data_IF_138001590836
#
_entry.id   IF_138001590836
#
_cell.length_a   1.000
_cell.length_b   1.000
_cell.length_c   1.000
_cell.angle_alpha   90.00
_cell.angle_beta   90.00
_cell.angle_gamma   90.00
#
_symmetry.space_group_name_H-M   'P 1'
#
loop_
_entity.id
_entity.type
_entity.pdbx_description
1 polymer ?
#
# COMPACT_ATOMS: atom_id res chain seq x y z
N UNK A 1 -86.07 33.74 27.63
CA UNK A 1 -85.04 34.85 27.05
C UNK A 1 -84.23 33.58 25.53
N UNK A 2 -85.20 33.22 24.63
CA UNK A 2 -85.51 33.59 23.74
C UNK A 2 -84.15 33.53 22.71
N UNK A 3 -83.55 32.98 21.67
CA UNK A 3 -83.69 32.87 20.38
C UNK A 3 -82.07 32.82 19.75
N UNK A 4 -81.74 31.86 19.04
CA UNK A 4 -80.95 31.91 17.81
C UNK A 4 -80.07 32.83 17.39
N UNK A 5 -78.87 32.26 16.64
CA UNK A 5 -78.38 33.20 15.49
C UNK A 5 -77.51 32.13 14.75
N UNK A 6 -77.89 32.16 13.55
CA UNK A 6 -76.76 31.40 12.80
C UNK A 6 -75.51 32.18 12.13
N UNK A 7 -74.16 31.91 11.56
CA UNK A 7 -73.52 32.32 10.30
C UNK A 7 -72.39 31.29 10.51
N UNK A 8 -71.39 30.95 9.18
CA UNK A 8 -71.64 30.60 7.78
C UNK A 8 -70.32 30.37 7.46
N UNK A 9 -70.71 29.44 6.17
CA UNK A 9 -69.40 28.84 5.34
C UNK A 9 -68.16 29.16 5.26
N UNK A 10 -66.88 28.92 5.30
CA UNK A 10 -65.83 29.19 3.67
C UNK A 10 -65.17 27.71 3.89
N UNK A 11 -65.17 27.02 2.70
CA UNK A 11 -64.45 25.94 1.85
C UNK A 11 -63.08 27.16 1.90
N UNK A 12 -62.07 25.75 2.15
CA UNK A 12 -61.11 26.37 1.52
C UNK A 12 -60.41 24.58 1.08
N UNK A 13 -60.40 24.63 -0.20
CA UNK A 13 -59.48 23.79 -1.41
C UNK A 13 -58.36 23.64 -0.88
N UNK A 14 -57.70 22.08 -1.00
CA UNK A 14 -56.57 21.79 -0.35
C UNK A 14 -55.91 20.69 -1.57
N UNK A 15 -54.97 21.18 -2.40
CA UNK A 15 -54.95 21.02 -3.83
C UNK A 15 -53.89 19.69 -3.45
N UNK A 16 -53.96 18.66 -4.11
CA UNK A 16 -53.57 17.29 -3.74
C UNK A 16 -52.48 17.72 -5.10
N UNK A 17 -50.83 17.61 -4.39
CA UNK A 17 -49.75 17.45 -4.86
C UNK A 17 -49.51 16.24 -5.59
N UNK A 18 -49.23 16.26 -6.65
CA UNK A 18 -48.96 14.52 -7.19
C UNK A 18 -47.11 14.54 -6.90
N UNK A 19 -46.99 13.61 -6.26
CA UNK A 19 -45.43 13.93 -6.03
C UNK A 19 -44.89 12.34 -6.96
N UNK A 20 -44.00 12.78 -7.99
CA UNK A 20 -43.26 12.23 -8.59
C UNK A 20 -42.14 11.37 -8.09
N UNK A 21 -42.25 10.34 -7.28
CA UNK A 21 -41.36 8.94 -7.05
C UNK A 21 -40.36 8.86 -7.51
N UNK A 22 -39.18 9.73 -7.79
CA UNK A 22 -37.85 9.32 -8.29
C UNK A 22 -37.39 7.75 -7.78
N UNK A 23 -37.56 7.45 -8.48
CA UNK A 23 -36.53 5.80 -8.29
C UNK A 23 -35.13 6.13 -8.41
N UNK A 24 -34.31 6.19 -7.26
CA UNK A 24 -33.17 6.26 -7.31
C UNK A 24 -32.66 4.73 -7.42
N UNK A 25 -31.59 4.54 -8.32
CA UNK A 25 -31.33 2.92 -7.93
C UNK A 25 -29.97 2.68 -6.53
N UNK A 26 -30.70 1.78 -6.20
CA UNK A 26 -29.83 1.70 -4.88
C UNK A 26 -28.49 1.84 -5.35
N UNK A 27 -27.98 2.38 -4.34
CA UNK A 27 -26.35 2.67 -4.43
C UNK A 27 -25.66 1.08 -4.18
N UNK A 28 -25.22 0.18 -5.44
CA UNK A 28 -23.98 -0.99 -4.46
C UNK A 28 -23.31 -0.18 -3.62
N UNK A 29 -23.40 -0.68 -2.33
CA UNK A 29 -22.84 -0.44 -0.98
C UNK A 29 -21.63 -1.36 -1.33
N UNK A 30 -20.60 -1.86 -1.40
CA UNK A 30 -19.87 -2.33 -1.85
C UNK A 30 -19.43 -3.04 -0.37
N UNK A 31 -19.87 -4.47 -0.17
CA UNK A 31 -19.37 -4.71 1.49
C UNK A 31 -18.13 -4.19 2.15
N UNK A 32 -18.15 -3.52 2.52
CA UNK A 32 -16.59 -3.42 3.12
C UNK A 32 -16.80 -3.82 4.83
N UNK A 33 -15.66 -5.10 4.59
CA UNK A 33 -15.85 -5.40 5.73
C UNK A 33 -14.34 -5.15 6.71
N UNK A 34 -14.06 -5.57 7.87
CA UNK A 34 -13.19 -4.73 9.02
C UNK A 34 -12.56 -6.00 9.61
N UNK A 35 -11.13 -6.29 9.13
CA UNK A 35 -10.62 -7.06 10.78
C UNK A 35 -10.16 -6.24 11.43
N UNK A 36 -9.72 -6.58 12.46
CA UNK A 36 -9.11 -6.22 14.04
C UNK A 36 -8.38 -7.02 14.72
N UNK A 37 -6.84 -6.76 15.28
CA UNK A 37 -6.35 -7.60 15.72
C UNK A 37 -5.28 -6.76 16.96
N UNK A 38 -4.55 -7.22 17.04
CA UNK A 38 -2.90 -6.97 17.78
C UNK A 38 -1.98 -7.50 16.84
N UNK A 39 -0.84 -7.29 17.11
CA UNK A 39 0.74 -7.35 16.91
C UNK A 39 1.18 -7.53 18.41
N UNK A 40 2.35 -8.57 18.71
CA UNK A 40 2.95 -9.03 19.36
C UNK A 40 4.41 -9.63 19.12
N UNK A 41 5.19 -9.45 19.96
CA UNK A 41 6.51 -10.03 19.72
C UNK A 41 7.03 -10.50 21.22
N UNK A 42 8.09 -11.57 21.14
CA UNK A 42 8.04 -12.10 22.38
C UNK A 42 9.82 -11.49 23.02
N UNK A 43 10.39 -10.72 22.55
CA UNK A 43 11.71 -9.96 22.51
C UNK A 43 11.09 -8.74 23.83
N UNK A 44 12.23 -8.64 25.18
CA UNK A 44 12.01 -7.69 26.16
C UNK A 44 12.34 -6.15 25.47
N UNK A 45 11.83 -6.02 24.48
CA UNK A 45 12.57 -4.15 24.30
C UNK A 45 11.40 -3.39 24.15
N UNK A 46 12.03 -2.61 24.47
CA UNK A 46 11.26 -1.34 23.47
C UNK A 46 11.48 -1.02 21.98
N UNK A 47 10.15 -1.26 21.11
CA UNK A 47 9.94 -0.40 20.29
C UNK A 47 9.83 1.06 19.90
N UNK A 48 11.40 1.43 19.06
CA UNK A 48 11.36 2.88 19.07
C UNK A 48 9.82 3.23 17.82
N UNK A 49 9.67 4.47 17.91
CA UNK A 49 9.07 4.78 16.67
C UNK A 49 8.91 4.02 15.14
N UNK A 50 8.32 3.46 15.25
CA UNK A 50 7.75 2.70 14.14
C UNK A 50 6.74 2.79 12.96
N UNK A 51 6.55 1.57 12.11
CA UNK A 51 5.23 1.57 11.16
C UNK A 51 5.01 0.44 11.29
N UNK A 52 4.13 0.08 11.54
CA UNK A 52 3.56 -1.21 11.00
C UNK A 52 2.52 -1.51 10.18
N UNK A 53 3.16 -2.29 9.11
CA UNK A 53 2.28 -2.87 7.87
C UNK A 53 1.58 -4.15 8.26
N UNK A 54 0.53 -4.23 7.74
CA UNK A 54 -0.20 -5.92 7.90
C UNK A 54 -0.89 -5.88 6.61
N UNK A 55 -0.80 -6.99 5.80
CA UNK A 55 -1.90 -7.27 4.83
C UNK A 55 -2.04 -8.70 4.81
N UNK A 56 -3.71 -8.84 4.59
CA UNK A 56 -4.59 -9.65 3.87
C UNK A 56 -4.13 -10.23 2.48
N UNK A 57 -3.46 -11.61 3.08
CA UNK A 57 -2.81 -12.40 1.24
C UNK A 57 -3.97 -13.50 1.09
N UNK A 58 -4.03 -13.67 -0.06
CA UNK A 58 -4.33 -15.24 -0.91
C UNK A 58 -3.79 -16.14 -0.79
N UNK A 59 -3.50 -17.27 -0.24
CA UNK A 59 -2.87 -18.34 -0.14
C UNK A 59 -3.21 -19.94 -0.63
N UNK A 60 -4.48 -19.63 -1.12
CA UNK A 60 -5.15 -20.57 -1.95
C UNK A 60 -4.00 -21.36 -2.95
N UNK A 61 -3.06 -20.70 -3.61
CA UNK A 61 -1.59 -21.55 -4.32
C UNK A 61 -0.50 -21.18 -3.25
N UNK A 62 -0.78 -22.82 -3.09
CA UNK A 62 0.73 -23.00 -2.02
C UNK A 62 2.35 -22.59 -2.40
N UNK A 63 2.65 -22.64 -3.45
CA UNK A 63 3.83 -22.66 -4.20
C UNK A 63 3.84 -21.20 -5.43
N UNK A 64 2.60 -20.24 -4.94
CA UNK A 64 2.59 -18.90 -5.87
C UNK A 64 2.62 -17.79 -5.01
N UNK A 65 3.96 -16.90 -5.26
CA UNK A 65 3.92 -15.61 -4.47
C UNK A 65 2.39 -14.92 -4.19
N UNK A 66 1.93 -15.04 -3.40
CA UNK A 66 0.13 -14.32 -2.38
C UNK A 66 0.36 -13.27 -2.95
N UNK A 67 -1.01 -13.20 -3.57
CA UNK A 67 -1.79 -12.21 -4.27
C UNK A 67 -1.73 -10.86 -2.45
N UNK A 68 -1.56 -9.89 -2.53
CA UNK A 68 -2.12 -8.77 -1.65
C UNK A 68 -3.40 -8.37 -1.58
N UNK A 69 -4.89 -8.84 -1.27
CA UNK A 69 -6.16 -8.42 -1.38
C UNK A 69 -6.63 -6.97 -0.61
N UNK A 70 -5.73 -6.92 0.80
CA UNK A 70 -5.61 -5.79 1.26
C UNK A 70 -4.56 -5.33 2.50
N UNK A 71 -4.12 -4.06 2.67
CA UNK A 71 -3.63 -3.35 3.33
C UNK A 71 -3.97 -2.26 4.48
N UNK A 72 -3.09 -2.17 5.68
CA UNK A 72 -3.17 -1.43 6.35
C UNK A 72 -1.75 -0.80 7.00
N UNK A 73 -1.31 0.17 6.84
CA UNK A 73 -0.32 0.99 7.46
C UNK A 73 -0.04 1.48 8.47
N UNK A 74 0.36 1.77 9.46
CA UNK A 74 0.09 2.82 10.61
C UNK A 74 1.87 3.30 11.03
N UNK A 75 1.85 4.53 11.69
CA UNK A 75 2.86 4.71 12.58
C UNK A 75 2.20 4.68 13.89
N UNK A 76 3.28 4.37 14.42
CA UNK A 76 2.72 3.63 16.13
C UNK A 76 3.82 4.11 16.86
N UNK A 77 3.99 4.74 18.10
CA UNK A 77 4.92 4.78 19.41
C UNK A 77 4.40 4.00 20.69
N UNK A 78 3.16 3.15 20.54
CA UNK A 78 2.76 2.07 21.50
C UNK A 78 3.44 1.02 21.51
N UNK A 79 3.79 0.43 22.68
CA UNK A 79 4.35 -0.73 22.54
C UNK A 79 3.36 -1.89 22.51
N UNK A 80 4.28 -3.23 22.46
CA UNK A 80 3.16 -3.95 22.36
C UNK A 80 2.42 -4.76 23.43
N UNK A 81 0.98 -5.03 23.10
CA UNK A 81 0.49 -5.20 21.89
C UNK A 81 0.50 -4.03 21.35
N UNK A 82 0.41 -4.23 19.46
CA UNK A 82 0.01 -3.36 19.26
C UNK A 82 -1.24 -3.15 18.39
N UNK A 83 -2.23 -2.52 18.31
CA UNK A 83 -3.56 -2.96 17.69
C UNK A 83 -3.36 -2.66 16.45
N UNK A 84 -3.94 -2.84 15.28
CA UNK A 84 -4.57 -2.44 14.09
C UNK A 84 -5.84 -2.79 13.63
N UNK A 85 -6.54 -2.32 12.52
CA UNK A 85 -7.73 -2.42 12.31
C UNK A 85 -7.48 -2.45 10.63
N UNK A 86 -7.55 -3.55 9.76
CA UNK A 86 -7.53 -3.36 8.40
C UNK A 86 -9.22 -3.31 7.62
N UNK A 87 -9.32 -2.71 6.67
CA UNK A 87 -10.37 -2.61 6.02
C UNK A 87 -10.10 -3.28 4.37
N UNK A 88 -11.12 -3.94 4.04
CA UNK A 88 -11.22 -4.62 2.59
C UNK A 88 -12.69 -4.81 2.52
N UNK A 89 -12.73 -5.13 0.81
CA UNK A 89 -13.57 -5.41 -0.02
C UNK A 89 -14.30 -7.12 0.31
N UNK A 90 -14.97 -7.20 0.75
CA UNK A 90 -15.82 -8.91 0.91
C UNK A 90 -15.39 -9.42 -0.70
N UNK A 91 -16.16 -8.68 -1.84
CA UNK A 91 -16.05 -8.83 -2.92
C UNK A 91 -14.85 -9.32 -3.49
N UNK A 92 -13.66 -9.17 -2.69
CA UNK A 92 -12.22 -9.67 -3.29
C UNK A 92 -12.22 -11.17 -3.04
N UNK A 93 -12.92 -11.74 -2.00
CA UNK A 93 -12.74 -12.91 -1.18
C UNK A 93 -13.63 -13.65 -2.93
N UNK A 94 -12.91 -15.14 -2.92
CA UNK A 94 -13.37 -16.27 -3.81
C UNK A 94 -13.29 -17.48 -2.78
N UNK A 95 -14.94 -17.80 -3.00
CA UNK A 95 -15.26 -18.86 -2.41
C UNK A 95 -14.47 -20.08 -2.67
N UNK A 96 -13.56 -21.00 -1.76
CA UNK A 96 -12.76 -22.03 -1.58
C UNK A 96 -11.73 -21.82 -1.82
N UNK A 97 -10.84 -20.39 -1.35
CA UNK A 97 -9.80 -19.75 -1.07
C UNK A 97 -9.24 -19.86 0.19
N UNK A 98 -8.23 -20.04 0.56
CA UNK A 98 -7.62 -19.87 2.11
C UNK A 98 -7.27 -18.50 2.06
N UNK A 99 -7.11 -17.69 3.19
CA UNK A 99 -6.66 -16.12 3.26
C UNK A 99 -5.51 -16.60 4.74
N UNK A 100 -5.16 -15.66 4.63
CA UNK A 100 -3.94 -14.99 5.57
C UNK A 100 -3.77 -13.98 5.50
N UNK A 101 -3.18 -13.39 7.19
CA UNK A 101 -2.56 -11.75 7.22
C UNK A 101 -1.32 -12.56 7.32
N UNK A 102 -0.09 -11.53 7.27
CA UNK A 102 0.84 -11.41 7.84
C UNK A 102 1.34 -9.96 8.37
N UNK A 103 2.44 -9.30 8.81
CA UNK A 103 2.55 -7.83 9.48
C UNK A 103 3.49 -7.84 9.67
N UNK A 104 4.45 -6.75 9.59
CA UNK A 104 5.93 -6.17 9.07
C UNK A 104 5.98 -4.83 10.42
N UNK A 105 6.98 -4.72 11.03
CA UNK A 105 7.19 -3.68 11.54
C UNK A 105 8.55 -3.08 11.20
N UNK A 106 8.66 -2.16 11.04
CA UNK A 106 9.46 -1.22 10.23
C UNK A 106 9.94 -0.38 11.23
N UNK A 107 11.17 -0.18 11.83
CA UNK A 107 11.93 0.99 12.62
C UNK A 107 12.85 1.49 11.19
N UNK A 108 12.98 3.01 11.24
CA UNK A 108 13.65 3.83 10.37
C UNK A 108 13.52 3.00 9.03
N UNK A 109 12.40 2.41 8.80
CA UNK A 109 12.84 1.94 7.32
C UNK A 109 13.00 0.83 7.21
N UNK A 110 13.85 -0.01 7.99
CA UNK A 110 14.09 -1.24 8.70
C UNK A 110 13.36 -2.40 8.71
N UNK A 111 12.86 -3.58 8.38
CA UNK A 111 12.18 -4.70 8.65
C UNK A 111 12.74 -5.21 9.94
N UNK A 112 12.35 -4.87 11.17
CA UNK A 112 12.51 -4.77 12.66
C UNK A 112 11.91 -6.54 13.37
N UNK A 113 10.78 -6.51 12.66
CA UNK A 113 10.01 -7.48 13.76
C UNK A 113 9.57 -8.11 12.07
N UNK A 114 9.26 -9.92 11.59
CA UNK A 114 8.04 -10.05 10.72
C UNK A 114 7.63 -11.30 11.08
N UNK A 115 6.56 -10.90 10.31
CA UNK A 115 5.35 -12.56 10.53
C UNK A 115 6.25 -13.68 9.74
N UNK A 116 7.05 -14.89 10.63
CA UNK A 116 7.64 -16.29 9.96
C UNK A 116 6.58 -17.03 9.67
N UNK A 117 5.41 -17.39 10.09
CA UNK A 117 4.16 -18.35 9.75
C UNK A 117 2.87 -17.29 9.99
N UNK A 118 2.33 -17.04 8.26
CA UNK A 118 1.44 -16.39 8.16
C UNK A 118 -0.20 -17.01 8.74
N UNK A 119 -1.32 -15.80 9.36
CA UNK A 119 -1.68 -16.08 10.33
C UNK A 119 -3.29 -16.31 9.49
N UNK A 120 -4.24 -17.38 9.82
CA UNK A 120 -4.77 -17.29 9.11
C UNK A 120 -5.49 -16.58 9.41
N UNK A 121 -7.01 -16.35 8.71
CA UNK A 121 -7.65 -14.75 8.21
C UNK A 121 -9.12 -15.88 9.26
N UNK A 122 -9.71 -15.26 10.35
CA UNK A 122 -10.78 -16.22 10.86
C UNK A 122 -12.47 -16.11 10.18
N UNK A 123 -12.71 -16.81 9.71
CA UNK A 123 -14.56 -17.02 8.81
C UNK A 123 -15.15 -15.80 9.24
N UNK A 124 -15.05 -15.87 11.19
CA UNK A 124 -16.15 -15.14 11.02
C UNK A 124 -16.00 -13.44 11.65
N UNK A 125 -14.52 -13.35 11.06
CA UNK A 125 -15.00 -11.65 11.33
C UNK A 125 -14.86 -11.14 12.57
N UNK A 126 -15.22 -11.94 13.69
CA UNK A 126 -15.65 -11.65 15.10
C UNK A 126 -14.55 -11.80 16.12
N UNK A 127 -13.34 -12.80 15.86
CA UNK A 127 -12.31 -13.01 16.72
C UNK A 127 -11.63 -11.83 16.30
N UNK A 128 -10.84 -11.29 17.45
CA UNK A 128 -9.76 -10.34 17.54
C UNK A 128 -8.70 -10.96 17.69
N UNK A 129 -7.83 -10.58 15.96
CA UNK A 129 -6.68 -11.54 15.37
C UNK A 129 -5.25 -11.44 16.78
N UNK A 130 -4.59 -11.99 16.49
CA UNK A 130 -3.40 -11.98 17.37
C UNK A 130 -2.58 -12.77 16.89
N UNK A 131 -1.28 -11.91 16.41
CA UNK A 131 -0.19 -12.16 15.33
C UNK A 131 0.91 -11.85 16.09
N UNK A 132 1.75 -12.87 16.13
CA UNK A 132 3.58 -12.96 17.12
C UNK A 132 4.07 -12.53 15.87
N UNK A 133 4.99 -11.65 15.78
CA UNK A 133 6.49 -11.85 14.63
C UNK A 133 7.23 -11.91 15.94
N UNK A 134 7.99 -12.26 14.78
CA UNK A 134 9.99 -12.72 15.25
C UNK A 134 10.98 -11.91 14.60
N UNK A 135 11.76 -11.60 15.27
CA UNK A 135 12.97 -10.60 14.94
C UNK A 135 13.21 -11.04 13.56
N UNK A 136 13.25 -10.15 13.09
CA UNK A 136 14.03 -10.14 11.19
C UNK A 136 15.25 -10.35 11.64
N UNK A 137 15.98 -11.31 11.05
CA UNK A 137 17.37 -11.60 10.95
C UNK A 137 17.83 -10.92 9.81
N UNK A 138 18.74 -9.82 10.01
CA UNK A 138 19.86 -9.60 9.04
C UNK A 138 20.71 -10.94 8.96
N UNK A 139 20.57 -11.68 7.88
CA UNK A 139 21.64 -12.83 7.93
C UNK A 139 22.78 -12.16 7.62
N UNK A 140 23.80 -11.30 8.46
CA UNK A 140 24.87 -10.89 7.48
C UNK A 140 25.56 -12.27 8.26
N UNK A 141 26.14 -12.99 7.50
CA UNK A 141 26.55 -14.68 7.90
C UNK A 141 28.26 -14.26 6.71
N UNK A 142 28.94 -14.12 7.34
CA UNK A 142 30.67 -14.19 6.72
C UNK A 142 30.80 -15.39 6.83
N UNK A 143 30.59 -16.15 6.05
CA UNK A 143 31.36 -17.47 6.08
C UNK A 143 31.71 -17.82 4.60
N UNK A 144 32.98 -18.13 4.29
CA UNK A 144 33.71 -18.69 2.63
C UNK A 144 32.99 -19.92 2.35
N UNK A 145 32.34 -20.21 1.21
CA UNK A 145 32.29 -21.31 0.87
C UNK A 145 30.80 -22.30 0.81
N UNK A 146 29.88 -21.81 0.09
CA UNK A 146 28.70 -22.80 -0.68
C UNK A 146 28.49 -21.89 -1.48
N UNK A 147 28.14 -22.47 -3.18
CA UNK A 147 27.53 -21.87 -4.17
C UNK A 147 25.85 -21.66 -4.21
N UNK A 148 25.49 -20.89 -5.25
CA UNK A 148 24.59 -20.64 -5.21
C UNK A 148 23.29 -20.32 -4.64
N UNK A 149 23.56 -19.26 -4.29
CA UNK A 149 22.20 -18.40 -3.50
C UNK A 149 21.73 -17.04 -4.51
N UNK A 150 20.47 -17.19 -4.89
CA UNK A 150 19.80 -16.30 -5.57
C UNK A 150 20.48 -14.65 -5.06
N UNK A 151 21.34 -13.91 -5.72
CA UNK A 151 21.71 -12.68 -5.14
C UNK A 151 20.11 -12.09 -5.06
N UNK A 152 20.29 -11.38 -3.90
CA UNK A 152 18.92 -10.55 -3.77
C UNK A 152 19.42 -9.15 -5.03
N UNK A 153 18.22 -9.05 -5.34
CA UNK A 153 18.90 -7.68 -6.81
C UNK A 153 17.62 -6.23 -6.36
N UNK A 154 18.03 -5.46 -6.48
CA UNK A 154 17.20 -4.58 -6.49
C UNK A 154 16.60 -4.18 -7.72
N UNK A 155 16.26 -4.98 -8.95
CA UNK A 155 15.89 -5.22 -10.06
C UNK A 155 14.42 -5.41 -9.99
N UNK A 156 13.36 -4.63 -10.60
CA UNK A 156 12.42 -5.36 -10.97
C UNK A 156 11.13 -3.53 -11.00
N UNK A 157 9.86 -3.77 -11.04
CA UNK A 157 8.80 -2.92 -10.69
C UNK A 157 8.50 -2.33 -9.35
N UNK A 158 8.54 -0.94 -9.09
CA UNK A 158 8.82 -0.65 -7.49
C UNK A 158 7.37 0.76 -7.57
N UNK A 159 6.59 0.71 -6.65
CA UNK A 159 5.38 1.76 -6.15
C UNK A 159 6.02 2.25 -5.51
N UNK A 160 6.60 3.31 -4.93
CA UNK A 160 7.03 4.03 -3.92
C UNK A 160 5.74 4.16 -2.84
N UNK A 161 5.90 4.10 -1.51
CA UNK A 161 4.79 3.98 -0.39
C UNK A 161 5.31 5.13 0.65
N UNK A 162 6.41 5.29 0.62
CA UNK A 162 6.90 6.72 1.91
C UNK A 162 8.09 7.03 0.60
N UNK A 163 8.66 8.36 1.28
CA UNK A 163 9.76 9.31 0.62
C UNK A 163 10.34 9.93 1.50
N UNK A 164 11.25 10.15 2.15
CA UNK A 164 11.93 10.06 3.57
C UNK A 164 10.99 9.99 4.65
N UNK A 165 10.89 10.96 5.55
CA UNK A 165 9.72 10.39 6.34
C UNK A 165 8.20 10.70 6.08
N UNK A 166 7.72 10.88 4.92
CA UNK A 166 6.31 11.33 4.62
C UNK A 166 6.35 10.25 4.00
N UNK A 167 4.80 9.85 3.95
CA UNK A 167 3.82 8.46 3.49
C UNK A 167 3.71 9.19 1.62
N UNK A 168 3.46 8.63 0.98
CA UNK A 168 3.15 9.40 -0.32
C UNK A 168 1.49 9.34 -0.38
N UNK A 169 1.49 10.66 -0.26
CA UNK A 169 -0.21 11.04 -0.73
C UNK A 169 -1.17 10.21 -1.51
N UNK A 170 -2.36 9.73 -0.48
CA UNK A 170 -3.82 9.52 -1.31
C UNK A 170 -4.04 10.58 -2.15
N UNK A 171 -4.35 10.09 -3.46
CA UNK A 171 -5.21 10.95 -4.53
C UNK A 171 -4.57 11.66 -5.52
N UNK A 172 -3.18 10.92 -5.61
CA UNK A 172 -2.49 11.21 -6.90
C UNK A 172 -1.75 10.21 -7.37
N UNK A 173 -1.33 9.72 -8.43
CA UNK A 173 -0.22 9.07 -9.28
C UNK A 173 0.65 8.10 -8.08
N UNK A 174 0.81 7.54 -7.55
CA UNK A 174 2.20 7.61 -6.78
C UNK A 174 3.55 7.50 -7.56
N UNK A 175 4.53 7.77 -7.56
CA UNK A 175 6.02 7.56 -7.72
C UNK A 175 6.15 5.94 -8.52
N UNK A 176 6.48 5.40 -9.54
CA UNK A 176 7.38 4.34 -9.76
C UNK A 176 8.49 4.40 -10.62
N UNK A 177 8.94 2.87 -9.93
CA UNK A 177 10.56 2.99 -10.79
C UNK A 177 10.40 1.67 -11.10
N UNK A 178 11.11 1.51 -12.31
CA UNK A 178 11.90 0.09 -12.69
C UNK A 178 13.06 0.47 -12.89
N UNK A 179 14.03 -0.53 -12.12
CA UNK A 179 15.25 -0.51 -11.98
C UNK A 179 15.37 -2.31 -13.10
N UNK A 180 16.14 -1.99 -14.14
CA UNK A 180 16.81 -2.94 -15.00
C UNK A 180 18.01 -3.67 -14.69
N UNK A 181 17.87 -5.01 -14.63
CA UNK A 181 19.52 -5.55 -14.06
C UNK A 181 20.82 -5.28 -14.71
N UNK A 182 20.90 -4.34 -15.83
CA UNK A 182 21.61 -3.86 -15.90
C UNK A 182 21.89 -2.12 -16.04
N UNK A 183 21.25 -1.93 -14.73
CA UNK A 183 21.21 -0.67 -14.16
C UNK A 183 20.45 0.70 -14.76
N UNK A 184 19.74 -0.15 -15.97
CA UNK A 184 18.42 0.96 -16.40
C UNK A 184 17.44 1.72 -15.43
N UNK A 185 17.71 2.60 -15.34
CA UNK A 185 16.50 3.42 -14.42
C UNK A 185 15.37 4.10 -15.70
N UNK A 186 14.31 3.29 -15.21
CA UNK A 186 12.77 4.82 -15.98
C UNK A 186 12.16 4.50 -14.31
N UNK A 187 10.68 5.60 -14.97
CA UNK A 187 9.90 5.88 -14.43
C UNK A 187 9.00 6.75 -14.22
N UNK A 188 8.29 7.13 -13.05
CA UNK A 188 7.35 8.30 -12.80
C UNK A 188 7.58 9.00 -11.60
N UNK A 189 7.85 10.13 -11.32
CA UNK A 189 8.24 10.89 -9.67
C UNK A 189 6.97 11.49 -9.32
N UNK A 190 6.08 11.37 -9.71
CA UNK A 190 4.68 12.03 -9.28
C UNK A 190 4.17 13.03 -9.96
N UNK A 191 5.08 13.40 -10.84
CA UNK A 191 4.38 14.57 -12.15
C UNK A 191 4.98 14.33 -13.40
N UNK A 192 6.12 13.91 -13.32
CA UNK A 192 6.93 13.92 -14.69
C UNK A 192 7.84 12.30 -14.74
N UNK A 193 7.85 11.92 -16.04
CA UNK A 193 8.30 10.97 -15.75
C UNK A 193 10.28 11.02 -15.51
N UNK A 194 10.81 10.01 -15.21
CA UNK A 194 11.98 10.15 -14.89
C UNK A 194 12.95 8.74 -15.42
N UNK A 195 13.67 8.88 -15.95
CA UNK A 195 15.04 8.02 -16.58
C UNK A 195 16.51 7.91 -16.10
N UNK A 196 17.17 7.34 -16.14
CA UNK A 196 18.52 7.47 -15.89
C UNK A 196 19.19 6.06 -15.87
N UNK A 197 20.60 6.30 -15.18
CA UNK A 197 21.28 4.92 -14.31
C UNK A 197 21.22 4.87 -13.60
N UNK A 198 21.71 3.58 -12.70
CA UNK A 198 22.05 3.12 -11.72
C UNK A 198 23.01 2.28 -11.32
N UNK A 199 23.99 2.62 -10.75
CA UNK A 199 25.42 1.37 -10.56
C UNK A 199 24.74 0.59 -9.05
N UNK A 200 24.84 -0.68 -9.44
CA UNK A 200 24.44 -1.39 -8.84
C UNK A 200 25.43 -2.55 -8.20
N UNK A 201 26.50 -2.32 -6.98
CA UNK A 201 27.48 -3.02 -6.96
C UNK A 201 27.31 -4.08 -5.09
N UNK A 202 26.67 -5.16 -5.30
CA UNK A 202 26.40 -5.78 -4.19
C UNK A 202 25.41 -4.89 -3.65
N UNK A 203 25.29 -4.76 -2.20
CA UNK A 203 24.01 -3.69 -1.50
C UNK A 203 24.42 -2.55 -1.58
N UNK A 204 25.65 -1.90 -2.41
CA UNK A 204 25.25 -0.99 -2.95
C UNK A 204 24.77 -0.55 -3.75
N UNK A 205 24.27 1.03 -3.60
CA UNK A 205 22.78 1.08 -5.46
C UNK A 205 23.54 2.75 -5.33
N UNK A 206 23.68 3.43 -6.26
CA UNK A 206 23.87 4.46 -6.51
C UNK A 206 23.47 5.18 -7.83
N UNK A 207 22.52 6.35 -7.86
CA UNK A 207 21.85 6.84 -9.05
C UNK A 207 22.85 7.32 -9.27
N UNK A 208 23.06 7.75 -10.80
CA UNK A 208 23.81 8.89 -11.64
C UNK A 208 22.38 9.61 -11.58
N UNK A 209 22.55 10.77 -12.59
CA UNK A 209 21.95 12.31 -12.71
C UNK A 209 20.69 11.23 -13.94
N UNK A 210 19.56 11.79 -13.03
CA UNK A 210 18.05 11.44 -13.21
C UNK A 210 17.76 12.79 -14.21
N UNK A 211 17.67 12.22 -15.48
CA UNK A 211 16.82 13.31 -16.31
C UNK A 211 14.96 13.29 -16.18
N UNK A 212 14.57 14.42 -16.15
CA UNK A 212 12.64 14.03 -15.63
C UNK A 212 12.52 15.58 -16.99
N UNK A 213 10.94 15.17 -17.23
CA UNK A 213 10.37 15.82 -18.14
C UNK A 213 10.03 17.19 -17.33
N UNK A 214 9.14 18.38 -18.15
CA UNK A 214 8.96 19.51 -17.13
C UNK A 214 7.49 19.53 -17.43
N UNK A 215 6.59 18.76 -17.48
CA UNK A 215 4.84 19.05 -17.24
C UNK A 215 4.74 19.72 -15.61
N UNK A 216 3.81 20.96 -15.80
CA UNK A 216 3.26 21.14 -14.77
C UNK A 216 2.05 20.11 -14.08
N UNK A 217 1.90 19.97 -13.11
CA UNK A 217 0.71 19.46 -12.25
C UNK A 217 0.53 20.02 -11.25
N UNK A 218 -0.27 19.44 -10.33
CA UNK A 218 -1.07 20.05 -8.85
C UNK A 218 0.26 20.01 -8.25
N UNK A 219 0.10 21.25 -7.40
CA UNK A 219 1.17 21.82 -6.20
C UNK A 219 1.74 20.56 -5.35
N UNK A 220 0.68 19.77 -5.03
CA UNK A 220 1.20 18.30 -4.53
C UNK A 220 1.95 17.58 -4.66
N UNK A 221 1.88 17.19 -6.45
CA UNK A 221 2.61 16.26 -7.42
C UNK A 221 3.35 16.99 -7.53
N UNK A 222 4.19 18.16 -7.43
CA UNK A 222 5.15 18.80 -8.28
C UNK A 222 6.53 18.57 -6.72
N UNK A 223 5.74 18.45 -5.64
CA UNK A 223 6.11 18.55 -4.34
C UNK A 223 7.05 16.99 -4.23
N UNK A 224 6.18 16.30 -4.52
CA UNK A 224 6.39 14.74 -4.19
C UNK A 224 7.28 14.58 -5.39
N UNK A 225 7.39 15.38 -6.62
CA UNK A 225 8.57 14.62 -6.63
C UNK A 225 9.69 15.42 -6.73
N UNK A 226 10.04 16.46 -6.04
CA UNK A 226 11.16 16.96 -5.62
C UNK A 226 11.21 16.17 -4.90
N UNK A 227 10.56 15.52 -3.68
CA UNK A 227 11.28 14.74 -2.61
C UNK A 227 11.40 13.30 -3.28
N UNK A 228 10.86 13.33 -4.47
CA UNK A 228 11.15 11.81 -4.64
C UNK A 228 12.96 12.03 -5.24
N UNK A 229 12.97 12.98 -6.28
CA UNK A 229 14.82 13.13 -7.07
C UNK A 229 15.20 12.92 -6.06
N UNK A 230 15.20 14.07 -4.86
CA UNK A 230 15.75 14.25 -3.44
C UNK A 230 16.63 12.85 -2.77
N UNK A 231 15.58 12.26 -2.84
CA UNK A 231 15.63 11.23 -2.23
C UNK A 231 16.41 9.92 -2.88
N UNK A 232 15.93 9.80 -3.98
CA UNK A 232 17.13 9.07 -5.14
C UNK A 232 18.29 9.34 -5.47
N UNK A 233 18.78 10.46 -5.28
CA UNK A 233 20.43 11.20 -5.05
C UNK A 233 20.86 10.80 -4.22
N UNK A 234 20.16 11.04 -3.09
CA UNK A 234 20.84 10.76 -1.38
C UNK A 234 21.17 9.53 -1.58
N UNK A 235 20.30 8.47 -2.29
CA UNK A 235 20.64 6.49 -1.72
C UNK A 235 22.26 6.45 -2.04
N UNK A 236 22.47 5.58 -1.23
CA UNK A 236 23.62 5.09 -1.51
C UNK A 236 23.96 3.36 -1.71
N UNK A 237 23.16 2.84 -0.80
CA UNK A 237 22.42 1.80 -0.79
C UNK A 237 21.02 0.97 -0.85
N UNK A 238 20.61 -0.27 -0.43
CA UNK A 238 19.86 -0.74 -0.62
C UNK A 238 19.63 -1.86 -0.02
N UNK A 239 18.03 -2.32 0.32
CA UNK A 239 17.80 -3.52 1.53
C UNK A 239 16.02 -4.18 1.08
N UNK A 240 15.90 -5.32 0.91
CA UNK A 240 15.15 -6.36 0.66
C UNK A 240 14.84 -6.78 1.66
N UNK A 241 13.58 -7.01 1.98
CA UNK A 241 13.38 -7.91 2.99
C UNK A 241 13.10 -8.89 2.62
N UNK A 242 12.97 -10.26 3.25
CA UNK A 242 13.03 -11.80 2.86
C UNK A 242 12.33 -12.08 2.11
N UNK A 243 10.72 -11.57 2.64
CA UNK A 243 9.55 -11.70 1.22
C UNK A 243 10.03 -11.40 -0.36
N UNK A 244 11.17 -10.69 -0.43
CA UNK A 244 11.09 -9.92 -2.28
C UNK A 244 10.38 -8.69 -2.39
N UNK A 245 9.08 -8.12 -1.84
CA UNK A 245 8.28 -7.66 -2.01
C UNK A 245 8.48 -6.19 -1.69
N UNK A 246 9.28 -5.80 -0.67
CA UNK A 246 9.54 -4.57 -0.29
C UNK A 246 11.29 -4.17 -0.46
N UNK A 247 11.21 -2.95 -1.01
CA UNK A 247 12.53 -2.42 -1.04
C UNK A 247 12.88 -1.01 -0.53
N UNK A 248 14.02 -0.84 0.24
CA UNK A 248 14.27 -0.37 1.01
C UNK A 248 15.47 0.66 0.19
N UNK A 249 15.65 1.89 -0.32
CA UNK A 249 16.57 2.66 -0.89
C UNK A 249 17.18 3.33 0.68
N UNK A 250 18.59 3.51 0.84
CA UNK A 250 18.70 3.89 2.07
C UNK A 250 20.27 5.10 1.74
N UNK A 251 20.78 5.62 2.75
CA UNK A 251 21.79 6.59 2.28
C UNK A 251 22.88 6.51 2.80
N UNK A 252 23.88 6.97 3.11
CA UNK A 252 25.60 6.68 3.44
C UNK A 252 25.52 6.15 4.95
N UNK A 253 24.08 6.66 5.93
CA UNK A 253 24.31 6.14 7.24
C UNK A 253 23.12 5.46 6.90
N UNK A 254 23.09 4.52 6.17
CA UNK A 254 21.71 3.42 6.29
C UNK A 254 20.64 4.08 6.72
N UNK A 255 20.06 5.35 6.51
CA UNK A 255 18.97 5.88 6.66
C UNK A 255 18.30 5.41 5.70
N UNK A 256 16.82 5.00 5.78
CA UNK A 256 15.85 4.67 4.38
C UNK A 256 15.26 5.96 4.11
N UNK A 257 15.96 6.73 2.55
CA UNK A 257 15.55 7.51 1.75
C UNK A 257 14.03 7.39 0.66
N UNK A 258 13.95 6.02 0.52
CA UNK A 258 12.40 5.35 0.05
C UNK A 258 12.10 4.46 -0.02
N UNK A 259 10.76 3.86 0.34
CA UNK A 259 10.42 2.37 0.71
C UNK A 259 9.65 2.25 -0.31
N UNK A 260 9.90 1.33 -0.96
CA UNK A 260 9.07 0.82 -2.41
C UNK A 260 8.35 -1.12 -2.27
N UNK A 261 7.74 -0.87 -2.65
CA UNK A 261 6.79 -2.05 -3.15
C UNK A 261 7.11 -2.33 -3.99
N UNK A 262 7.12 -3.69 -4.67
CA UNK A 262 7.34 -4.44 -5.72
C UNK A 262 5.59 -4.58 -6.60
N UNK A 263 5.51 -4.03 -7.83
CA UNK A 263 4.44 -4.03 -8.30
C UNK A 263 4.72 -5.38 -9.02
N UNK A 264 3.69 -6.26 -9.02
CA UNK A 264 3.32 -7.70 -9.61
C UNK A 264 3.13 -7.18 -10.65
N UNK A 265 3.99 -8.18 -12.03
CA UNK A 265 3.73 -7.19 -13.50
C UNK A 265 2.37 -7.26 -13.85
N UNK A 266 1.68 -8.02 -13.54
CA UNK A 266 -0.05 -7.74 -13.93
C UNK A 266 -0.98 -6.62 -13.94
N UNK A 267 -0.37 -5.46 -14.01
CA UNK A 267 -0.96 -4.22 -13.73
C UNK A 267 -0.48 -3.10 -15.02
N UNK A 268 -0.41 -3.52 -16.02
CA UNK A 268 0.35 -3.04 -17.22
C UNK A 268 -0.67 -3.30 -18.51
N UNK A 269 -1.18 -3.81 -18.53
CA UNK A 269 -2.24 -4.52 -19.78
C UNK A 269 -3.83 -4.14 -19.87
N UNK A 270 -3.98 -3.07 -19.27
CA UNK A 270 -5.40 -2.99 -19.82
C UNK A 270 -5.79 -1.40 -19.71
N UNK A 271 -4.65 -1.63 -21.50
CA UNK A 271 -5.14 -0.44 -22.27
C UNK A 271 -5.93 -0.85 -23.49
N UNK A 272 -7.56 -1.25 -23.72
CA UNK A 272 -7.76 -1.57 -25.49
C UNK A 272 -7.61 -0.62 -26.33
N UNK A 273 -6.39 -1.28 -27.34
CA UNK A 273 -6.24 -0.24 -28.94
C UNK A 273 -7.56 0.37 -29.15
N UNK A 274 -7.18 1.36 -29.67
CA UNK A 274 -8.13 2.02 -30.60
C UNK A 274 -8.50 1.16 -31.60
N UNK A 275 -9.84 0.46 -32.28
CA UNK A 275 -10.44 0.10 -33.27
C UNK A 275 -10.36 0.95 -34.43
N UNK A 276 -9.58 1.20 -35.07
CA UNK A 276 -9.63 1.45 -36.27
C UNK A 276 -10.81 1.06 -37.25
N UNK A 277 -11.25 1.97 -37.46
CA UNK A 277 -12.80 2.32 -38.39
C UNK A 277 -12.39 2.46 -39.65
N UNK A 278 -12.60 1.34 -40.77
CA UNK A 278 -12.20 1.28 -42.13
C UNK A 278 -13.27 2.58 -42.50
N UNK A 279 -12.78 3.49 -43.79
CA UNK A 279 -13.45 4.17 -44.72
C UNK A 279 -14.65 3.46 -45.53
#
# INVERSE_FOLDING_TARGET
MIAFFLRRSLLVAAVCGASAAVLSPPCAQAATTTLRGSVTYRERMALPPSVLDVRLLDTSLADAKAEVLARTSLRTRRQVPIPFTLKFNRDLLTAGHTYALDATIFVDGHPWFVTTTQTPMPEDNKANIQMVLSRATATATTTAGATAGATATPAGTWKAERIGDAPVAEGGKPPLLNIAADGTVSGFSGCNRVRGKATIDGAALTFGPLMTTRMACLPQAMKTEQLFLKNMEATRGWHLAPTGDVLALVDAQDKPTVLFRRQSAEAHESAPAPTATPR
#
